data_IF_658651299905
#
_entry.id   IF_658651299905
#
_cell.length_a   1.000
_cell.length_b   1.000
_cell.length_c   1.000
_cell.angle_alpha   90.00
_cell.angle_beta   90.00
_cell.angle_gamma   90.00
#
_symmetry.space_group_name_H-M   'P 1'
#
loop_
_entity.id
_entity.type
_entity.pdbx_description
1 polymer ?
#
# COMPACT_ATOMS: atom_id res chain seq x y z
N UNK A 1 -42.58 37.58 23.66
CA UNK A 1 -41.96 38.66 23.38
C UNK A 1 -40.62 38.34 23.70
N UNK A 2 -39.24 38.59 23.05
CA UNK A 2 -37.99 38.87 23.29
C UNK A 2 -37.15 38.25 24.51
N UNK A 3 -36.23 37.22 23.92
CA UNK A 3 -34.83 37.00 24.11
C UNK A 3 -34.18 37.10 25.27
N UNK A 4 -32.34 36.96 25.96
CA UNK A 4 -31.51 36.57 24.98
C UNK A 4 -30.72 35.69 26.24
N UNK A 5 -29.61 34.58 25.22
CA UNK A 5 -28.67 34.35 25.22
C UNK A 5 -28.08 34.72 26.97
N UNK A 6 -27.26 33.86 27.52
CA UNK A 6 -26.27 34.07 28.65
C UNK A 6 -25.15 32.84 28.61
N UNK A 7 -24.35 32.62 27.86
CA UNK A 7 -23.17 31.61 28.12
C UNK A 7 -22.46 32.73 28.45
N UNK A 8 -22.14 32.23 29.84
CA UNK A 8 -20.39 32.98 30.48
C UNK A 8 -19.18 31.66 30.24
N UNK A 9 -18.49 32.39 29.29
CA UNK A 9 -17.32 31.59 29.28
C UNK A 9 -16.49 33.00 30.22
N UNK A 10 -15.81 32.38 31.19
CA UNK A 10 -14.87 33.23 32.04
C UNK A 10 -13.86 33.39 31.64
N UNK A 11 -12.98 34.91 31.75
CA UNK A 11 -11.74 35.10 31.62
C UNK A 11 -10.80 34.44 31.68
N UNK A 12 -9.42 34.08 30.71
CA UNK A 12 -8.27 33.87 31.56
C UNK A 12 -6.97 34.45 30.32
N UNK A 13 -6.81 35.38 30.29
CA UNK A 13 -5.16 35.80 29.51
C UNK A 13 -4.46 35.35 30.76
N UNK A 14 -3.59 34.37 30.37
CA UNK A 14 -2.12 35.41 30.79
C UNK A 14 -1.15 35.65 29.48
N UNK A 15 -0.67 37.13 29.52
CA UNK A 15 0.65 37.00 28.72
C UNK A 15 1.79 36.74 29.67
N UNK A 16 2.79 35.76 28.92
CA UNK A 16 4.13 35.75 29.21
C UNK A 16 5.29 35.70 28.22
N UNK A 17 5.96 36.59 28.70
CA UNK A 17 6.85 36.62 27.17
C UNK A 17 8.07 35.54 27.33
N UNK A 18 8.61 35.20 26.45
CA UNK A 18 9.89 34.36 26.03
C UNK A 18 10.17 34.40 24.84
N UNK A 19 11.31 35.42 24.26
CA UNK A 19 12.11 35.43 23.33
C UNK A 19 13.26 34.38 23.30
N UNK A 20 12.88 32.95 23.00
CA UNK A 20 13.73 31.81 23.08
C UNK A 20 14.30 31.75 21.60
N UNK A 21 15.41 32.26 21.22
CA UNK A 21 16.64 31.76 20.41
C UNK A 21 16.62 30.55 20.06
N UNK A 22 16.55 30.22 18.48
CA UNK A 22 17.26 28.40 17.68
C UNK A 22 17.54 29.05 16.66
N UNK A 23 18.67 29.51 16.53
CA UNK A 23 19.48 29.76 16.02
C UNK A 23 20.33 28.58 15.77
N UNK A 24 20.09 27.26 15.68
CA UNK A 24 21.16 26.13 15.34
C UNK A 24 21.01 24.79 14.82
N UNK A 25 19.57 24.67 14.04
CA UNK A 25 19.45 23.33 13.17
C UNK A 25 19.11 23.39 11.94
N UNK A 26 20.26 24.84 10.82
CA UNK A 26 19.95 24.27 9.81
C UNK A 26 20.89 23.37 8.96
N UNK A 27 22.36 23.18 9.39
CA UNK A 27 22.73 21.99 8.65
C UNK A 27 22.26 20.85 8.99
N UNK A 28 21.66 20.85 10.28
CA UNK A 28 21.04 19.36 10.89
C UNK A 28 19.97 19.06 9.69
N UNK A 29 18.90 20.13 9.70
CA UNK A 29 17.60 20.23 8.62
C UNK A 29 18.01 19.83 7.43
N UNK A 30 19.56 20.59 6.95
CA UNK A 30 19.50 19.79 5.30
C UNK A 30 20.06 18.49 5.39
N UNK A 31 20.93 18.14 6.01
CA UNK A 31 20.93 16.68 6.28
C UNK A 31 20.06 15.91 6.18
N UNK A 32 19.10 15.65 7.16
CA UNK A 32 18.12 15.20 7.48
C UNK A 32 16.83 15.15 5.89
N UNK A 33 17.41 16.28 5.38
CA UNK A 33 16.17 16.53 4.10
C UNK A 33 16.76 16.05 2.79
N UNK A 34 18.33 16.23 2.83
CA UNK A 34 19.20 15.47 1.55
C UNK A 34 19.04 13.88 2.08
N UNK A 35 18.95 13.39 3.19
CA UNK A 35 18.55 12.35 3.40
C UNK A 35 17.20 11.45 2.92
N UNK A 36 16.45 12.48 3.17
CA UNK A 36 15.36 12.05 2.79
C UNK A 36 14.55 12.06 1.33
N UNK A 37 15.54 12.96 0.90
CA UNK A 37 15.94 12.96 -0.68
C UNK A 37 16.59 11.62 -1.66
N UNK A 38 17.24 11.42 -0.57
CA UNK A 38 18.14 10.30 -1.00
C UNK A 38 17.58 9.11 -1.04
N UNK A 39 16.54 8.74 0.08
CA UNK A 39 15.41 7.52 -0.25
C UNK A 39 15.21 7.04 -1.55
N UNK A 40 15.12 6.48 -2.50
CA UNK A 40 14.80 5.61 -3.32
C UNK A 40 12.53 6.19 -2.89
N UNK A 41 12.62 7.02 -3.18
CA UNK A 41 10.95 7.19 -3.36
C UNK A 41 10.44 6.60 -4.29
N UNK A 42 10.65 5.41 -4.63
CA UNK A 42 9.23 4.27 -5.13
C UNK A 42 9.47 3.22 -5.12
N UNK A 43 9.10 2.67 -3.90
CA UNK A 43 7.88 1.51 -3.84
C UNK A 43 7.09 1.73 -5.01
N UNK A 44 7.12 1.25 -6.05
CA UNK A 44 6.12 0.53 -6.92
C UNK A 44 5.07 0.30 -6.24
N UNK A 45 3.80 0.96 -5.98
CA UNK A 45 3.04 -0.10 -5.24
C UNK A 45 2.75 -1.18 -5.08
N UNK A 46 3.56 -2.04 -4.50
CA UNK A 46 4.08 -3.74 -4.41
C UNK A 46 3.00 -4.70 -4.26
N UNK A 47 2.23 -4.71 -5.09
CA UNK A 47 0.95 -5.47 -5.44
C UNK A 47 1.47 -7.05 -4.68
N UNK A 48 1.10 -7.32 -3.45
CA UNK A 48 1.87 -8.72 -3.09
C UNK A 48 1.07 -9.86 -2.76
N UNK A 49 0.42 -10.92 -3.26
CA UNK A 49 -0.34 -12.04 -2.61
C UNK A 49 -0.18 -12.79 -1.73
N UNK A 50 -0.66 -13.34 -1.41
CA UNK A 50 -0.68 -14.44 -0.22
C UNK A 50 -0.03 -15.39 -0.86
N UNK A 51 1.24 -16.34 -0.25
CA UNK A 51 1.79 -17.47 -0.58
C UNK A 51 0.68 -18.30 -1.74
N UNK A 52 0.73 -18.83 -2.63
CA UNK A 52 -0.05 -19.99 -3.11
C UNK A 52 0.37 -21.37 -3.11
N UNK A 53 -0.05 -22.28 -2.29
CA UNK A 53 0.91 -23.86 -2.20
C UNK A 53 -0.85 -24.43 -2.74
N UNK A 54 -0.98 -25.54 -3.67
CA UNK A 54 -2.00 -26.71 -3.91
C UNK A 54 -2.43 -27.31 -2.85
N UNK A 55 -1.00 -27.86 -1.78
CA UNK A 55 -0.83 -28.57 -0.96
C UNK A 55 -1.75 -27.69 0.67
N UNK A 56 -1.64 -26.54 0.30
CA UNK A 56 -1.72 -25.82 1.84
C UNK A 56 -3.35 -24.94 1.73
N UNK A 57 -3.74 -24.70 0.86
CA UNK A 57 -4.40 -23.77 0.63
C UNK A 57 -5.30 -23.80 -0.44
N UNK A 58 -6.89 -24.03 -0.41
CA UNK A 58 -7.91 -24.24 -1.08
C UNK A 58 -7.37 -23.24 -2.80
N UNK A 59 -7.39 -23.40 -3.96
CA UNK A 59 -7.24 -22.52 -4.73
C UNK A 59 -8.56 -21.56 -5.01
N UNK A 60 -10.03 -21.97 -4.87
CA UNK A 60 -10.92 -21.43 -4.60
C UNK A 60 -10.53 -19.85 -3.46
N UNK A 61 -10.32 -20.20 -2.52
CA UNK A 61 -10.23 -19.44 -1.25
C UNK A 61 -9.09 -18.19 -1.73
N UNK A 62 -7.85 -18.92 -2.29
CA UNK A 62 -6.38 -17.87 -2.18
C UNK A 62 -7.11 -16.77 -3.89
N UNK A 63 -7.64 -17.34 -4.57
CA UNK A 63 -8.08 -16.67 -5.83
C UNK A 63 -9.23 -15.43 -5.26
N UNK A 64 -10.21 -15.77 -4.20
CA UNK A 64 -10.87 -14.50 -3.57
C UNK A 64 -10.14 -13.60 -3.01
N UNK A 65 -9.44 -13.88 -1.60
CA UNK A 65 -8.03 -13.20 -1.01
C UNK A 65 -7.35 -12.49 -2.22
N UNK A 66 -6.54 -12.86 -3.27
CA UNK A 66 -6.26 -12.09 -4.31
C UNK A 66 -7.02 -11.43 -5.03
N UNK A 67 -7.95 -11.82 -5.53
CA UNK A 67 -9.05 -10.81 -6.15
C UNK A 67 -9.21 -9.15 -5.70
N UNK A 68 -9.65 -9.80 -4.31
CA UNK A 68 -9.59 -8.24 -3.38
C UNK A 68 -8.61 -7.65 -3.32
N UNK A 69 -7.32 -8.34 -3.39
CA UNK A 69 -5.46 -7.37 -3.34
C UNK A 69 -5.75 -6.76 -4.55
N UNK A 70 -6.23 -7.06 -6.14
CA UNK A 70 -6.05 -6.45 -7.29
C UNK A 70 -7.02 -5.62 -7.77
N UNK A 71 -8.14 -5.54 -6.98
CA UNK A 71 -9.55 -4.67 -7.43
C UNK A 71 -9.27 -3.01 -6.36
N UNK A 72 -8.15 -3.57 -5.09
CA UNK A 72 -7.83 -2.14 -4.13
C UNK A 72 -6.69 -1.65 -4.92
N UNK A 73 -5.46 -2.64 -5.02
CA UNK A 73 -4.25 -2.09 -5.80
C UNK A 73 -4.19 -1.78 -7.19
N UNK A 74 -5.27 -2.40 -8.56
CA UNK A 74 -4.96 -2.11 -9.56
C UNK A 74 -4.00 -2.47 -10.37
N UNK A 75 -3.37 -3.87 -10.43
CA UNK A 75 -1.43 -3.82 -10.59
C UNK A 75 -1.77 -3.48 -12.06
N UNK A 76 -0.28 -3.07 -12.93
CA UNK A 76 -0.14 -3.14 -13.92
C UNK A 76 0.33 -4.28 -14.22
N UNK A 77 0.04 -4.76 -15.43
CA UNK A 77 0.54 -6.26 -16.14
C UNK A 77 1.66 -6.71 -15.65
N UNK A 78 3.02 -5.91 -15.60
CA UNK A 78 4.24 -6.55 -14.78
C UNK A 78 3.85 -6.49 -13.21
N UNK A 79 3.56 -5.61 -12.60
CA UNK A 79 3.26 -5.67 -11.18
C UNK A 79 2.41 -6.79 -10.84
N UNK A 80 1.26 -7.12 -11.84
CA UNK A 80 0.39 -8.66 -11.75
C UNK A 80 1.33 -9.67 -12.04
N UNK A 81 2.15 -9.70 -12.95
CA UNK A 81 3.02 -11.03 -13.61
C UNK A 81 4.11 -11.37 -11.88
N UNK A 82 4.66 -9.77 -11.88
CA UNK A 82 5.59 -9.85 -10.56
C UNK A 82 5.21 -10.87 -9.67
N UNK A 83 3.61 -10.35 -8.81
CA UNK A 83 3.05 -10.46 -7.75
C UNK A 83 2.49 -12.05 -7.92
N UNK A 84 2.51 -12.74 -8.94
CA UNK A 84 1.84 -13.71 -9.23
C UNK A 84 3.06 -14.95 -9.02
N UNK A 85 3.67 -14.38 -9.83
CA UNK A 85 5.16 -15.42 -9.33
C UNK A 85 5.88 -15.18 -7.97
N UNK A 86 5.98 -14.38 -7.22
CA UNK A 86 5.98 -13.74 -6.25
C UNK A 86 5.59 -15.27 -5.12
N UNK A 87 4.13 -15.22 -5.45
CA UNK A 87 2.84 -15.80 -4.79
C UNK A 87 2.70 -17.60 -4.73
N UNK A 88 3.12 -17.94 -6.20
CA UNK A 88 3.31 -19.06 -6.57
C UNK A 88 4.48 -19.92 -6.15
N UNK A 89 4.60 -21.54 -5.69
CA UNK A 89 5.99 -21.98 -5.37
C UNK A 89 5.75 -23.23 -6.00
N UNK A 90 7.16 -23.54 -6.31
CA UNK A 90 7.20 -25.07 -6.69
C UNK A 90 6.48 -25.50 -8.02
N UNK A 91 5.44 -26.64 -8.38
CA UNK A 91 4.70 -27.12 -9.36
C UNK A 91 3.75 -26.05 -9.31
N UNK A 92 3.28 -25.39 -9.04
CA UNK A 92 2.13 -24.49 -9.35
C UNK A 92 3.05 -23.25 -10.14
N UNK A 93 4.38 -22.73 -10.15
CA UNK A 93 4.86 -21.94 -10.46
C UNK A 93 5.57 -22.28 -11.63
N UNK A 94 5.73 -23.45 -11.74
CA UNK A 94 5.93 -23.71 -13.67
C UNK A 94 4.61 -23.88 -13.94
N UNK A 95 3.67 -24.17 -13.83
CA UNK A 95 2.15 -24.43 -14.39
C UNK A 95 2.32 -22.59 -14.92
N UNK A 96 2.03 -21.43 -14.03
CA UNK A 96 2.35 -20.27 -14.18
C UNK A 96 3.13 -19.65 -15.35
N UNK A 97 4.28 -20.60 -15.25
CA UNK A 97 5.33 -20.03 -16.43
C UNK A 97 4.55 -20.12 -17.11
N UNK A 98 4.06 -21.72 -17.92
CA UNK A 98 3.63 -22.16 -19.08
C UNK A 98 2.62 -21.58 -19.41
N UNK A 99 1.40 -20.70 -18.45
CA UNK A 99 0.30 -19.54 -18.94
C UNK A 99 0.45 -18.29 -19.20
N UNK A 100 1.65 -17.87 -18.59
CA UNK A 100 2.03 -16.53 -18.59
C UNK A 100 2.21 -15.89 -19.97
N UNK A 101 0.94 -15.36 -20.42
CA UNK A 101 1.10 -14.48 -21.56
C UNK A 101 1.33 -12.47 -21.80
N UNK A 102 1.27 -12.76 -23.14
CA UNK A 102 1.93 -11.11 -23.42
C UNK A 102 0.07 -10.70 -23.38
N UNK A 103 -0.78 -11.27 -22.87
CA UNK A 103 -1.93 -10.48 -22.95
C UNK A 103 -2.38 -10.75 -21.24
N UNK A 104 -1.76 -11.04 -20.20
CA UNK A 104 -1.84 -11.07 -19.15
C UNK A 104 -2.38 -9.98 -18.19
N UNK A 105 -4.38 -10.12 -17.87
CA UNK A 105 -4.74 -9.57 -17.46
C UNK A 105 -5.03 -10.23 -15.98
N UNK A 106 -6.08 -9.54 -14.76
CA UNK A 106 -6.41 -10.44 -14.06
C UNK A 106 -7.24 -11.45 -14.39
N UNK A 107 -8.60 -11.15 -15.05
CA UNK A 107 -9.70 -12.23 -15.74
C UNK A 107 -9.19 -13.11 -16.62
N UNK A 108 -8.14 -12.87 -17.19
CA UNK A 108 -7.24 -13.82 -18.09
C UNK A 108 -6.69 -15.05 -17.16
N UNK A 109 -6.08 -14.58 -16.11
CA UNK A 109 -5.77 -15.48 -14.98
C UNK A 109 -6.52 -16.35 -14.50
N UNK A 110 -7.97 -15.55 -14.09
CA UNK A 110 -9.20 -16.29 -13.60
C UNK A 110 -9.29 -17.47 -13.95
N UNK A 111 -9.83 -16.77 -15.69
CA UNK A 111 -10.12 -18.03 -16.63
C UNK A 111 -9.58 -18.76 -16.57
N UNK A 112 -7.77 -19.29 -17.26
CA UNK A 112 -7.25 -20.22 -16.93
C UNK A 112 -7.25 -21.11 -15.91
N UNK A 113 -6.60 -20.33 -14.41
CA UNK A 113 -6.94 -21.27 -13.43
C UNK A 113 -8.13 -21.54 -13.04
N UNK A 114 -9.52 -21.20 -13.24
CA UNK A 114 -10.63 -22.45 -13.15
C UNK A 114 -10.91 -23.02 -14.56
N UNK A 115 -10.46 -23.42 -15.60
CA UNK A 115 -10.52 -24.31 -15.98
C UNK A 115 -9.31 -25.02 -15.92
N UNK A 116 -8.67 -25.42 -15.31
CA UNK A 116 -7.77 -26.40 -14.80
C UNK A 116 -8.54 -26.96 -13.13
#
# INVERSE_FOLDING_TARGET
MAQSRSWQIEDVVPDEEEASSNTENEPTQRLIDALLNKLPSKTPNKVKFTEFDVSKINPKAWIKTAQLIAEDAKPNKAQLARALTESFKGSSAEWLADNLDENLTWENFLREILSH
#
